data_IF_289640881571
#
_entry.id   IF_289640881571
#
_cell.length_a   1.000
_cell.length_b   1.000
_cell.length_c   1.000
_cell.angle_alpha   90.00
_cell.angle_beta   90.00
_cell.angle_gamma   90.00
#
_symmetry.space_group_name_H-M   'P 1'
#
loop_
_entity.id
_entity.type
_entity.pdbx_description
1 polymer ?
#
# COMPACT_ATOMS: atom_id res chain seq x y z
N UNK A 1 -13.72 28.90 8.67
CA UNK A 1 -13.17 29.92 7.76
C UNK A 1 -11.73 29.48 7.97
N UNK A 2 -11.93 30.69 9.75
CA UNK A 2 -10.46 30.44 9.94
C UNK A 2 -9.51 29.65 9.93
N UNK A 3 -10.50 28.13 10.40
CA UNK A 3 -9.52 27.14 10.43
C UNK A 3 -9.17 26.34 9.08
N UNK A 4 -9.90 26.33 7.82
CA UNK A 4 -9.11 26.27 6.58
C UNK A 4 -8.20 26.77 5.96
N UNK A 5 -7.95 27.87 7.04
CA UNK A 5 -6.75 28.57 6.64
C UNK A 5 -5.29 28.25 7.20
N UNK A 6 -5.71 27.06 7.66
CA UNK A 6 -4.17 27.07 8.42
C UNK A 6 -3.70 26.05 8.14
N UNK A 7 -2.41 26.61 7.26
CA UNK A 7 -0.86 26.03 6.38
C UNK A 7 0.36 25.50 7.29
N UNK A 8 0.21 26.01 8.69
CA UNK A 8 1.44 25.94 9.93
C UNK A 8 1.26 25.53 11.02
N UNK A 9 2.50 24.70 11.60
CA UNK A 9 1.89 24.52 13.36
C UNK A 9 1.79 25.96 13.98
N UNK A 10 2.33 26.69 13.51
CA UNK A 10 2.71 28.01 14.10
C UNK A 10 1.42 28.63 13.54
N UNK A 11 0.56 28.69 12.60
CA UNK A 11 -0.42 29.14 12.43
C UNK A 11 -1.64 28.65 13.40
N UNK A 12 -1.52 27.24 13.62
CA UNK A 12 -2.75 26.61 14.74
C UNK A 12 -2.34 27.04 16.12
N UNK A 13 -1.35 27.30 16.55
CA UNK A 13 -1.00 28.13 17.97
C UNK A 13 -0.90 29.07 17.97
N UNK A 14 -1.25 30.28 16.95
CA UNK A 14 -1.68 31.38 16.88
C UNK A 14 -3.34 31.42 17.14
N UNK A 15 -3.76 31.03 16.00
CA UNK A 15 -5.73 30.55 16.38
C UNK A 15 -5.53 29.75 17.65
N UNK A 16 -5.06 29.10 18.04
CA UNK A 16 -5.41 28.66 19.53
C UNK A 16 -5.64 29.49 20.60
N UNK A 17 -4.12 30.78 20.49
CA UNK A 17 -4.19 31.72 21.53
C UNK A 17 -5.19 32.64 21.20
N UNK A 18 -5.71 33.21 19.98
CA UNK A 18 -6.84 33.97 19.60
C UNK A 18 -7.92 33.52 20.38
N UNK A 19 -8.23 32.10 20.09
CA UNK A 19 -9.44 31.67 20.97
C UNK A 19 -9.26 31.60 22.39
N UNK A 20 -8.32 31.34 22.86
CA UNK A 20 -7.95 31.44 24.38
C UNK A 20 -8.13 32.59 24.83
N UNK A 21 -7.94 33.75 24.12
CA UNK A 21 -8.04 35.40 25.03
C UNK A 21 -9.63 35.34 24.26
N UNK A 22 -10.25 35.31 23.80
CA UNK A 22 -11.85 35.24 23.05
C UNK A 22 -12.60 34.65 24.12
N UNK A 23 -12.08 33.49 24.82
CA UNK A 23 -12.59 32.43 25.74
C UNK A 23 -12.88 33.41 27.19
N UNK A 24 -11.50 34.06 27.67
CA UNK A 24 -11.11 34.80 28.95
C UNK A 24 -12.09 35.65 28.54
N UNK A 25 -12.37 36.77 27.29
CA UNK A 25 -12.88 38.08 27.52
C UNK A 25 -14.33 37.71 27.66
N UNK A 26 -14.82 36.64 27.25
CA UNK A 26 -16.59 35.84 27.22
C UNK A 26 -16.74 35.53 29.01
N UNK A 27 -16.14 34.61 29.15
CA UNK A 27 -15.80 34.70 30.51
C UNK A 27 -15.63 35.84 31.07
N UNK A 28 -14.88 36.99 31.87
CA UNK A 28 -14.98 38.41 32.23
C UNK A 28 -16.73 38.72 31.94
N UNK A 29 -16.73 38.43 30.79
CA UNK A 29 -18.07 38.94 30.18
C UNK A 29 -19.41 38.46 31.15
N UNK A 30 -19.67 37.77 31.50
CA UNK A 30 -19.90 36.40 31.91
C UNK A 30 -20.02 36.53 33.46
N UNK A 31 -18.98 36.74 34.20
CA UNK A 31 -18.77 37.54 35.37
C UNK A 31 -19.71 38.65 35.66
N UNK A 32 -19.32 39.60 35.18
CA UNK A 32 -19.37 40.87 35.27
C UNK A 32 -21.31 40.74 35.05
N UNK A 33 -21.56 40.68 34.08
CA UNK A 33 -23.30 40.63 33.96
C UNK A 33 -23.85 39.59 35.42
N UNK A 34 -23.37 38.09 35.42
CA UNK A 34 -23.71 37.39 36.92
C UNK A 34 -23.26 38.77 38.35
N UNK A 35 -22.26 38.93 38.18
CA UNK A 35 -22.33 40.15 39.64
C UNK A 35 -23.60 41.61 39.46
N UNK A 36 -23.71 41.51 38.06
CA UNK A 36 -24.54 43.07 37.75
C UNK A 36 -26.19 41.98 38.49
N UNK A 37 -26.22 41.35 38.49
CA UNK A 37 -27.71 40.34 38.69
C UNK A 37 -27.41 40.29 40.19
N UNK A 38 -26.61 40.00 41.05
CA UNK A 38 -26.56 39.59 42.02
C UNK A 38 -26.30 41.05 42.81
N UNK A 39 -26.38 42.32 42.44
CA UNK A 39 -26.50 43.64 42.82
C UNK A 39 -27.79 43.94 42.57
N UNK A 40 -28.66 43.08 41.93
CA UNK A 40 -30.00 44.14 41.06
C UNK A 40 -31.36 43.47 42.01
N UNK A 41 -30.81 42.03 42.84
CA UNK A 41 -31.91 40.94 43.77
C UNK A 41 -31.86 41.62 45.45
N UNK A 42 -32.41 42.37 45.93
CA UNK A 42 -32.67 42.68 47.29
C UNK A 42 -33.98 41.69 47.55
N UNK A 43 -33.61 40.45 48.96
CA UNK A 43 -34.52 39.95 49.15
C UNK A 43 -36.30 39.51 48.80
N UNK A 44 -36.15 38.76 47.90
CA UNK A 44 -37.82 37.69 48.54
C UNK A 44 -37.35 36.24 48.72
N UNK A 45 -38.11 35.83 49.21
CA UNK A 45 -38.03 34.34 50.06
C UNK A 45 -37.88 33.36 49.20
N UNK A 46 -37.55 32.22 49.89
CA UNK A 46 -37.78 30.66 49.39
C UNK A 46 -39.22 30.36 48.52
N UNK A 47 -39.14 29.63 47.03
CA UNK A 47 -40.32 28.42 46.96
C UNK A 47 -39.73 27.73 46.40
N UNK A 48 -40.06 26.25 46.60
CA UNK A 48 -39.45 24.85 45.63
C UNK A 48 -39.93 24.99 44.43
N UNK A 49 -39.09 24.60 43.52
CA UNK A 49 -39.46 23.25 42.10
C UNK A 49 -40.00 23.57 40.89
N UNK A 50 -38.64 23.71 40.43
CA UNK A 50 -39.36 23.54 38.92
C UNK A 50 -38.13 22.73 38.06
N UNK A 51 -38.72 21.99 37.73
CA UNK A 51 -38.19 20.49 36.98
C UNK A 51 -37.01 21.31 35.21
N UNK A 52 -35.89 20.59 35.56
CA UNK A 52 -35.20 20.98 33.78
C UNK A 52 -36.26 19.99 32.56
N UNK A 53 -36.02 20.74 31.73
CA UNK A 53 -36.84 19.76 30.03
C UNK A 53 -36.11 18.64 29.44
N UNK A 54 -36.07 17.82 29.52
CA UNK A 54 -36.07 16.37 28.94
C UNK A 54 -35.55 17.15 27.47
N UNK A 55 -34.41 16.24 26.47
CA UNK A 55 -34.20 16.12 25.59
C UNK A 55 -34.71 14.64 25.46
N UNK A 56 -34.73 14.09 24.01
CA UNK A 56 -35.44 13.52 23.74
C UNK A 56 -34.32 12.12 23.29
N UNK A 57 -34.33 10.89 23.90
CA UNK A 57 -33.47 10.03 23.10
C UNK A 57 -33.51 9.47 22.30
N UNK A 58 -32.65 9.23 20.83
CA UNK A 58 -32.74 8.73 19.75
C UNK A 58 -32.73 6.95 20.31
N UNK A 59 -33.53 6.43 19.15
CA UNK A 59 -34.05 5.18 19.21
C UNK A 59 -32.94 3.86 18.90
N UNK A 60 -32.82 3.00 19.60
CA UNK A 60 -31.78 2.01 19.63
C UNK A 60 -32.42 0.91 18.77
N UNK A 61 -31.71 0.23 17.74
CA UNK A 61 -31.83 -1.05 17.11
C UNK A 61 -30.95 -1.35 16.89
N UNK A 62 -30.66 -2.70 17.66
CA UNK A 62 -30.08 -3.39 18.31
C UNK A 62 -31.12 -5.00 17.90
N UNK A 63 -30.65 -6.03 17.14
CA UNK A 63 -31.15 -7.45 17.29
C UNK A 63 -30.47 -7.97 16.51
N UNK A 64 -29.50 -8.82 16.72
CA UNK A 64 -28.84 -10.05 15.62
C UNK A 64 -28.07 -10.92 16.99
N UNK A 65 -28.34 -12.08 17.39
CA UNK A 65 -28.19 -13.39 17.70
C UNK A 65 -26.98 -13.61 17.22
N UNK A 66 -26.00 -13.99 17.82
CA UNK A 66 -24.93 -15.08 17.77
C UNK A 66 -25.21 -16.23 19.12
N UNK A 67 -24.99 -17.37 18.59
CA UNK A 67 -25.26 -18.68 19.32
C UNK A 67 -23.67 -18.59 20.12
N UNK A 68 -23.46 -19.80 21.25
CA UNK A 68 -22.62 -19.76 22.02
C UNK A 68 -21.90 -21.16 21.43
N UNK A 69 -20.56 -21.25 21.62
CA UNK A 69 -20.14 -22.10 21.83
C UNK A 69 -18.84 -22.23 23.22
N UNK A 70 -18.86 -22.92 24.28
CA UNK A 70 -18.21 -22.93 25.07
C UNK A 70 -16.74 -23.90 25.05
N UNK A 71 -15.63 -23.03 25.34
CA UNK A 71 -14.53 -23.79 26.14
C UNK A 71 -13.38 -23.11 27.11
N UNK A 72 -13.48 -23.67 28.29
CA UNK A 72 -12.98 -23.69 29.71
C UNK A 72 -11.52 -23.55 29.00
N UNK A 73 -10.57 -22.51 29.81
CA UNK A 73 -9.19 -22.82 30.63
C UNK A 73 -9.00 -21.78 31.68
N UNK A 74 -9.11 -22.19 32.77
CA UNK A 74 -8.53 -21.63 33.68
C UNK A 74 -6.96 -20.84 34.05
N UNK A 75 -6.88 -20.26 34.94
CA UNK A 75 -5.69 -19.71 35.96
C UNK A 75 -5.29 -18.08 36.34
N UNK A 76 -5.90 -17.77 37.31
CA UNK A 76 -5.60 -16.82 38.00
C UNK A 76 -4.51 -17.02 39.03
N UNK A 77 -3.38 -16.06 39.13
CA UNK A 77 -3.90 -15.75 40.48
C UNK A 77 -3.80 -13.89 41.01
N UNK A 78 -4.60 -13.67 42.31
CA UNK A 78 -4.14 -12.91 43.39
C UNK A 78 -3.81 -11.81 43.54
N UNK A 79 -4.42 -11.27 44.22
CA UNK A 79 -4.57 -9.51 44.66
C UNK A 79 -3.66 -9.61 45.88
N UNK A 80 -3.48 -8.40 46.26
CA UNK A 80 -2.66 -7.96 47.55
C UNK A 80 -2.74 -6.63 47.60
N UNK A 81 -3.04 -5.54 48.22
CA UNK A 81 -4.18 -5.06 49.47
C UNK A 81 -4.09 -3.85 49.43
N UNK A 82 -5.41 -3.00 49.90
CA UNK A 82 -5.55 -1.64 50.14
C UNK A 82 -4.72 -1.39 51.78
N UNK A 83 -4.33 -0.57 52.30
CA UNK A 83 -5.00 -0.18 53.66
C UNK A 83 -6.22 1.28 53.31
N UNK A 84 -7.36 1.33 53.36
CA UNK A 84 -8.09 2.43 54.05
C UNK A 84 -7.63 2.65 55.52
N UNK A 85 -7.46 4.73 55.01
CA UNK A 85 -7.81 5.08 56.81
C UNK A 85 -8.81 6.82 56.21
N UNK A 86 -9.61 6.85 56.92
CA UNK A 86 -9.96 7.68 57.91
C UNK A 86 -9.79 9.05 57.61
N UNK A 87 -11.12 9.86 57.64
CA UNK A 87 -11.67 10.95 58.44
C UNK A 87 -11.21 12.24 58.75
N UNK A 88 -11.66 13.34 58.88
CA UNK A 88 -11.82 14.82 59.57
C UNK A 88 -12.07 15.64 58.39
N UNK A 89 -13.24 15.63 59.23
CA UNK A 89 -14.19 17.03 58.75
C UNK A 89 -13.73 18.07 59.90
N UNK A 90 -13.47 19.20 59.26
CA UNK A 90 -13.20 20.71 59.25
C UNK A 90 -13.80 21.59 58.62
N UNK A 91 -14.83 22.34 59.38
CA UNK A 91 -15.22 23.46 59.00
C UNK A 91 -14.50 24.31 59.08
N UNK A 92 -14.03 25.24 57.66
CA UNK A 92 -13.38 26.72 58.38
C UNK A 92 -13.27 27.73 57.27
N UNK A 93 -13.81 28.64 57.36
CA UNK A 93 -13.99 29.82 56.74
C UNK A 93 -13.33 30.45 55.01
N UNK A 94 -14.63 30.52 54.70
CA UNK A 94 -14.67 31.46 53.35
C UNK A 94 -13.16 32.29 53.59
N UNK A 95 -12.45 32.57 52.23
CA UNK A 95 -12.09 33.82 52.09
C UNK A 95 -11.60 33.44 50.56
N UNK A 96 -12.58 34.79 50.40
CA UNK A 96 -12.73 35.09 48.96
C UNK A 96 -11.22 35.23 48.38
N UNK A 97 -10.55 34.19 47.60
CA UNK A 97 -9.67 34.43 46.30
C UNK A 97 -10.59 34.72 45.28
N UNK A 98 -10.13 35.53 44.14
CA UNK A 98 -10.93 35.64 43.03
C UNK A 98 -10.74 34.44 41.87
N UNK A 99 -11.79 33.49 41.75
CA UNK A 99 -11.39 32.25 40.94
C UNK A 99 -10.44 32.52 39.77
N UNK A 100 -9.14 31.79 40.16
CA UNK A 100 -8.13 32.14 38.82
C UNK A 100 -9.29 31.07 37.56
N UNK A 101 -9.63 31.69 36.23
CA UNK A 101 -10.19 31.11 34.91
C UNK A 101 -9.55 30.18 34.49
N UNK A 102 -9.61 28.75 35.46
CA UNK A 102 -8.91 27.42 34.54
C UNK A 102 -9.86 26.46 33.81
N UNK A 103 -10.19 26.53 32.27
CA UNK A 103 -10.85 26.05 31.80
C UNK A 103 -10.56 24.67 31.96
N UNK A 104 -11.39 23.81 32.78
CA UNK A 104 -11.20 22.54 32.88
C UNK A 104 -11.74 22.13 31.57
N UNK A 105 -10.65 21.91 30.43
CA UNK A 105 -11.48 21.47 29.30
C UNK A 105 -10.88 19.73 29.27
N UNK A 106 -11.36 18.84 29.05
CA UNK A 106 -11.06 17.18 28.73
C UNK A 106 -10.41 17.42 27.88
N UNK A 107 -9.66 18.32 26.90
CA UNK A 107 -8.97 18.30 25.78
C UNK A 107 -7.83 18.58 26.10
N UNK A 108 -7.59 19.57 27.35
CA UNK A 108 -6.47 19.69 27.74
C UNK A 108 -5.40 18.44 28.30
N UNK A 109 -6.22 17.64 29.06
CA UNK A 109 -5.97 16.12 29.43
C UNK A 109 -5.50 15.43 28.41
N UNK A 110 -6.02 15.46 27.35
CA UNK A 110 -5.59 14.64 26.22
C UNK A 110 -4.52 15.17 25.51
N UNK A 111 -4.56 16.65 25.04
CA UNK A 111 -3.85 17.76 24.21
C UNK A 111 -2.23 17.07 25.51
N UNK A 112 -2.21 17.03 26.52
CA UNK A 112 -1.03 16.76 27.30
C UNK A 112 -0.57 15.55 27.13
N UNK A 113 -1.73 14.65 27.23
CA UNK A 113 -1.15 12.84 26.87
C UNK A 113 -0.63 12.91 25.27
N UNK A 114 -1.45 13.35 24.51
CA UNK A 114 -0.44 13.32 23.50
C UNK A 114 0.20 14.11 23.28
N UNK A 115 0.79 15.42 23.79
CA UNK A 115 2.07 16.43 24.19
C UNK A 115 3.15 15.17 25.02
N UNK A 116 3.02 14.35 25.29
CA UNK A 116 3.63 13.59 26.17
C UNK A 116 3.61 12.24 25.46
N UNK A 117 3.44 12.10 24.82
CA UNK A 117 3.71 10.66 24.04
C UNK A 117 4.32 10.97 22.49
N UNK A 118 4.14 12.25 22.16
CA UNK A 118 4.94 12.91 21.60
C UNK A 118 6.21 13.55 21.71
N UNK A 119 6.72 13.88 23.09
CA UNK A 119 8.24 14.04 23.71
C UNK A 119 8.26 12.79 24.39
N UNK A 120 9.31 12.15 23.97
CA UNK A 120 10.07 11.19 24.18
C UNK A 120 11.12 11.21 25.33
N UNK A 121 10.50 11.32 26.43
CA UNK A 121 11.23 11.66 28.13
C UNK A 121 12.62 10.77 27.50
N UNK A 122 13.36 10.48 27.12
CA UNK A 122 14.48 9.19 27.20
C UNK A 122 15.39 9.70 26.34
N UNK A 123 14.74 10.65 26.34
CA UNK A 123 16.01 11.88 25.30
C UNK A 123 16.53 11.02 23.83
N UNK A 124 15.67 9.89 22.87
CA UNK A 124 16.24 9.34 21.95
C UNK A 124 15.46 10.49 20.64
N UNK A 125 16.64 10.65 19.96
CA UNK A 125 16.26 10.85 18.96
C UNK A 125 16.06 10.27 17.12
N UNK A 126 15.02 10.28 17.12
CA UNK A 126 14.01 9.93 15.83
C UNK A 126 14.72 10.43 14.42
N UNK A 127 14.75 9.61 13.49
CA UNK A 127 15.12 10.55 12.16
C UNK A 127 14.17 9.94 11.45
N UNK A 128 13.78 11.41 11.22
CA UNK A 128 12.92 11.09 9.88
C UNK A 128 13.17 11.01 8.54
N UNK A 129 12.45 10.16 7.98
CA UNK A 129 13.07 9.63 6.58
C UNK A 129 11.60 9.91 5.56
N UNK A 130 12.16 10.22 4.47
CA UNK A 130 11.09 10.18 3.68
C UNK A 130 11.17 9.41 2.29
N UNK A 131 10.19 9.28 1.49
CA UNK A 131 9.88 8.32 0.16
C UNK A 131 10.96 8.75 -0.89
N UNK A 132 11.59 8.23 -1.93
CA UNK A 132 12.37 9.24 -2.43
C UNK A 132 11.66 9.63 -3.73
N UNK A 133 11.53 10.61 -4.33
CA UNK A 133 10.44 11.52 -4.93
C UNK A 133 10.56 10.84 -6.75
N UNK A 134 11.30 9.72 -6.63
CA UNK A 134 11.83 9.67 -8.55
C UNK A 134 12.50 8.30 -7.80
N UNK A 135 12.43 7.02 -8.74
CA UNK A 135 13.22 6.39 -9.12
C UNK A 135 13.92 6.49 -10.12
N UNK A 136 15.09 6.20 -9.51
CA UNK A 136 16.34 6.23 -11.36
C UNK A 136 16.02 5.53 -12.20
N UNK A 137 15.89 5.53 -13.33
CA UNK A 137 15.77 4.88 -14.80
C UNK A 137 16.56 3.95 -14.87
N UNK A 138 17.89 3.91 -14.28
CA UNK A 138 18.59 2.89 -14.48
C UNK A 138 18.19 1.56 -13.33
N UNK A 139 17.10 1.64 -12.37
CA UNK A 139 16.82 0.69 -11.24
C UNK A 139 15.56 -0.45 -12.41
N UNK A 140 15.28 0.43 -13.83
CA UNK A 140 13.59 0.47 -14.54
C UNK A 140 14.29 -0.21 -15.63
N UNK A 141 14.14 -1.67 -15.76
CA UNK A 141 14.17 -1.55 -17.59
C UNK A 141 12.88 -2.23 -17.99
N UNK A 142 12.63 -1.40 -19.01
CA UNK A 142 11.18 -1.42 -19.67
C UNK A 142 11.07 -2.97 -20.78
N UNK A 143 10.20 -3.10 -20.61
CA UNK A 143 9.48 -4.13 -21.41
C UNK A 143 10.50 -4.48 -22.78
N UNK A 144 10.35 -3.21 -23.69
CA UNK A 144 10.86 -3.50 -24.50
C UNK A 144 12.21 -3.79 -24.42
N UNK A 145 13.03 -2.95 -23.83
CA UNK A 145 14.77 -3.40 -23.47
C UNK A 145 14.30 -5.14 -23.16
N UNK A 146 13.76 -5.41 -21.73
CA UNK A 146 13.72 -6.93 -21.94
C UNK A 146 13.87 -8.00 -22.96
N UNK A 147 12.71 -7.53 -23.81
CA UNK A 147 12.13 -8.49 -25.00
C UNK A 147 13.34 -8.36 -25.93
N UNK A 148 13.96 -7.40 -26.20
CA UNK A 148 14.89 -6.96 -27.40
C UNK A 148 16.30 -7.99 -26.36
N UNK A 149 16.90 -7.60 -25.27
CA UNK A 149 17.72 -8.45 -24.50
C UNK A 149 17.28 -9.90 -24.90
N UNK A 150 16.16 -10.47 -24.86
CA UNK A 150 15.95 -11.91 -24.69
C UNK A 150 15.74 -12.42 -25.52
N UNK A 151 15.14 -11.62 -26.96
CA UNK A 151 14.81 -11.93 -28.03
C UNK A 151 16.63 -12.51 -28.59
N UNK A 152 17.53 -11.32 -28.72
CA UNK A 152 18.59 -11.25 -29.24
C UNK A 152 19.18 -12.48 -28.60
N UNK A 153 19.32 -12.80 -27.03
CA UNK A 153 20.44 -13.85 -26.65
C UNK A 153 19.89 -15.04 -27.27
N UNK A 154 17.92 -15.27 -27.35
CA UNK A 154 17.80 -16.67 -27.32
C UNK A 154 17.66 -16.88 -28.84
N UNK A 155 17.84 -16.05 -29.91
CA UNK A 155 18.08 -15.80 -31.43
C UNK A 155 19.15 -16.36 -31.97
N UNK A 156 20.41 -15.81 -31.08
CA UNK A 156 21.73 -16.20 -30.80
C UNK A 156 22.04 -17.92 -31.17
N UNK A 157 21.26 -17.89 -29.80
CA UNK A 157 21.64 -19.65 -29.62
C UNK A 157 21.05 -20.37 -30.41
N UNK A 158 19.62 -20.03 -30.69
CA UNK A 158 19.06 -21.06 -32.01
C UNK A 158 19.98 -21.06 -33.81
N UNK A 159 20.98 -20.11 -33.75
CA UNK A 159 21.60 -19.89 -35.01
C UNK A 159 22.46 -20.72 -34.91
N UNK A 160 23.70 -21.30 -33.03
CA UNK A 160 24.40 -21.98 -32.85
C UNK A 160 23.67 -23.20 -33.95
N UNK A 161 22.50 -23.49 -34.38
CA UNK A 161 22.36 -24.88 -35.41
C UNK A 161 23.27 -25.01 -36.90
N UNK A 162 23.41 -23.81 -36.77
CA UNK A 162 23.35 -23.32 -38.39
C UNK A 162 24.84 -22.86 -38.52
N UNK A 163 25.43 -22.69 -37.47
CA UNK A 163 27.26 -22.60 -37.66
C UNK A 163 28.05 -23.62 -37.70
N UNK A 164 28.89 -23.43 -39.19
CA UNK A 164 29.64 -24.79 -39.62
C UNK A 164 31.13 -24.22 -39.17
N UNK A 165 31.49 -23.50 -38.36
CA UNK A 165 32.78 -22.96 -37.99
C UNK A 165 32.75 -22.99 -36.34
N UNK A 166 33.38 -23.81 -35.58
CA UNK A 166 33.61 -23.57 -34.64
C UNK A 166 35.10 -23.71 -34.05
N UNK A 167 35.59 -22.74 -33.10
CA UNK A 167 36.65 -22.43 -32.75
C UNK A 167 37.44 -23.60 -32.27
N UNK A 168 37.10 -24.80 -31.31
CA UNK A 168 37.30 -25.92 -31.10
C UNK A 168 36.01 -27.09 -30.88
N UNK A 169 36.51 -28.05 -30.33
CA UNK A 169 35.57 -29.26 -30.10
C UNK A 169 34.82 -28.80 -28.73
N UNK A 170 35.07 -28.19 -27.89
CA UNK A 170 34.25 -27.72 -26.72
C UNK A 170 33.23 -26.76 -27.58
N UNK A 171 33.63 -25.67 -28.09
CA UNK A 171 32.16 -24.91 -28.32
C UNK A 171 31.12 -25.99 -29.31
N UNK A 172 31.82 -26.13 -29.98
CA UNK A 172 30.93 -27.38 -31.03
C UNK A 172 30.00 -28.26 -29.99
N UNK A 173 30.82 -28.80 -28.67
CA UNK A 173 29.86 -29.50 -28.07
C UNK A 173 28.51 -28.46 -26.97
N UNK A 174 29.58 -27.57 -26.34
CA UNK A 174 28.29 -26.47 -25.52
C UNK A 174 27.23 -26.16 -26.94
N UNK A 175 27.32 -26.05 -27.91
CA UNK A 175 26.56 -25.84 -29.09
C UNK A 175 25.02 -26.78 -29.06
N UNK A 176 25.87 -28.12 -29.12
CA UNK A 176 24.66 -28.87 -29.37
C UNK A 176 24.22 -29.39 -28.31
N UNK A 177 24.59 -29.33 -27.24
CA UNK A 177 24.12 -28.60 -25.78
C UNK A 177 22.97 -27.84 -25.42
N UNK A 178 23.42 -26.59 -25.87
CA UNK A 178 22.57 -25.68 -25.69
C UNK A 178 21.09 -25.62 -27.05
N UNK A 179 21.36 -26.31 -28.19
CA UNK A 179 20.38 -26.76 -29.49
C UNK A 179 19.12 -27.56 -28.56
N UNK A 180 20.00 -28.70 -28.09
CA UNK A 180 19.39 -29.87 -27.77
C UNK A 180 18.22 -29.63 -26.02
N UNK A 181 19.07 -28.31 -25.32
CA UNK A 181 18.27 -27.92 -24.56
C UNK A 181 17.31 -26.97 -24.37
N UNK A 182 17.30 -25.68 -25.37
CA UNK A 182 16.24 -25.14 -25.98
C UNK A 182 15.01 -25.89 -26.59
N UNK A 183 15.94 -27.02 -27.69
CA UNK A 183 14.26 -27.82 -27.81
C UNK A 183 13.57 -28.83 -27.03
N UNK A 184 14.42 -29.36 -25.83
CA UNK A 184 13.60 -30.02 -24.71
C UNK A 184 12.42 -29.01 -24.68
N UNK A 185 13.01 -27.30 -23.79
CA UNK A 185 12.40 -26.49 -23.36
C UNK A 185 11.24 -26.38 -24.41
N UNK A 186 11.35 -25.69 -25.54
CA UNK A 186 10.13 -25.62 -26.15
C UNK A 186 9.19 -26.92 -26.20
N UNK A 187 9.63 -27.54 -26.39
CA UNK A 187 8.47 -29.27 -26.26
C UNK A 187 7.42 -28.99 -24.70
N UNK A 188 8.21 -29.08 -23.83
CA UNK A 188 7.72 -28.76 -22.71
C UNK A 188 6.56 -27.66 -22.54
N UNK A 189 7.07 -26.75 -23.26
CA UNK A 189 6.55 -25.41 -23.23
C UNK A 189 5.17 -25.71 -24.10
N UNK A 190 5.32 -26.63 -25.29
CA UNK A 190 4.07 -26.75 -26.21
C UNK A 190 3.31 -27.10 -25.20
N UNK A 191 3.57 -28.60 -24.45
CA UNK A 191 2.80 -29.28 -23.45
C UNK A 191 1.76 -28.59 -22.45
N UNK A 192 2.73 -28.17 -21.81
CA UNK A 192 2.38 -27.24 -20.76
C UNK A 192 0.88 -26.01 -21.26
N UNK A 193 1.69 -25.33 -22.61
CA UNK A 193 0.62 -24.54 -23.06
C UNK A 193 -0.62 -25.35 -23.76
N UNK A 194 -0.56 -26.28 -24.37
CA UNK A 194 -1.95 -27.12 -24.64
C UNK A 194 -2.53 -27.24 -23.10
N UNK A 195 -1.99 -27.98 -21.97
CA UNK A 195 -3.21 -28.27 -20.80
C UNK A 195 -3.28 -26.19 -20.18
N UNK A 196 -2.47 -25.86 -19.62
CA UNK A 196 -2.53 -24.24 -19.54
C UNK A 196 -4.34 -23.12 -20.39
N UNK A 197 -4.46 -23.70 -21.48
CA UNK A 197 -5.24 -23.22 -22.32
C UNK A 197 -6.71 -23.63 -21.72
N UNK A 198 -6.35 -25.21 -21.14
CA UNK A 198 -7.67 -26.00 -20.89
C UNK A 198 -8.16 -25.25 -19.45
N UNK A 199 -7.52 -25.13 -18.49
CA UNK A 199 -7.86 -24.48 -17.59
C UNK A 199 -7.62 -22.48 -17.61
N UNK A 200 -7.11 -21.81 -18.34
CA UNK A 200 -7.73 -20.86 -18.72
C UNK A 200 -9.24 -20.51 -19.63
N UNK A 201 -9.31 -21.55 -20.28
CA UNK A 201 -10.90 -21.53 -21.11
C UNK A 201 -11.99 -21.75 -19.70
N UNK A 202 -11.29 -22.49 -19.18
CA UNK A 202 -12.45 -22.75 -17.92
C UNK A 202 -12.73 -21.56 -17.10
N UNK A 203 -11.20 -20.80 -17.14
CA UNK A 203 -12.07 -20.05 -15.57
C UNK A 203 -11.99 -18.39 -16.68
N UNK A 204 -12.36 -18.71 -18.04
CA UNK A 204 -12.71 -17.52 -18.80
C UNK A 204 -14.16 -17.68 -18.72
N UNK A 205 -14.50 -18.82 -18.89
CA UNK A 205 -15.83 -19.22 -19.14
C UNK A 205 -17.01 -18.89 -17.55
N UNK A 206 -16.11 -18.96 -16.22
CA UNK A 206 -16.82 -18.72 -15.39
C UNK A 206 -17.09 -17.62 -14.95
N UNK A 207 -16.17 -16.82 -15.34
CA UNK A 207 -15.69 -14.84 -14.76
C UNK A 207 -16.86 -14.70 -16.22
N UNK A 208 -16.93 -15.16 -17.26
CA UNK A 208 -17.78 -14.42 -17.76
C UNK A 208 -19.03 -14.77 -17.43
N UNK A 209 -19.65 -15.67 -17.05
CA UNK A 209 -21.05 -16.05 -16.28
C UNK A 209 -21.52 -14.97 -14.88
N UNK A 210 -20.03 -15.06 -14.22
CA UNK A 210 -19.96 -14.29 -12.97
C UNK A 210 -20.46 -13.00 -13.20
N UNK A 211 -19.49 -12.76 -14.21
CA UNK A 211 -19.48 -10.85 -14.70
C UNK A 211 -20.96 -10.52 -15.56
N UNK A 212 -21.75 -11.61 -16.20
CA UNK A 212 -23.08 -11.69 -16.29
C UNK A 212 -23.84 -11.35 -15.27
N UNK A 213 -23.61 -11.96 -14.70
CA UNK A 213 -24.66 -12.14 -13.43
C UNK A 213 -24.71 -10.91 -12.16
N UNK A 214 -23.44 -10.36 -12.11
CA UNK A 214 -23.14 -9.49 -11.73
C UNK A 214 -23.96 -8.00 -12.39
N UNK A 215 -23.55 -7.99 -13.82
CA UNK A 215 -24.07 -7.13 -14.67
C UNK A 215 -25.92 -7.16 -14.34
N UNK A 216 -26.44 -8.45 -14.45
CA UNK A 216 -27.78 -8.84 -14.52
C UNK A 216 -28.48 -8.15 -13.06
N UNK A 217 -27.72 -8.23 -11.65
CA UNK A 217 -28.08 -7.69 -10.14
C UNK A 217 -28.15 -6.05 -10.45
N UNK A 218 -27.06 -5.44 -11.37
CA UNK A 218 -27.17 -4.15 -11.18
C UNK A 218 -27.69 -3.19 -11.90
N UNK A 219 -28.86 -4.28 -12.91
CA UNK A 219 -29.38 -3.49 -13.79
C UNK A 219 -30.78 -2.41 -13.19
N UNK A 220 -30.85 -1.87 -13.46
CA UNK A 220 -31.83 -0.90 -13.20
C UNK A 220 -33.26 -0.45 -14.08
N UNK A 221 -34.50 -0.44 -13.95
CA UNK A 221 -35.27 -0.50 -14.65
C UNK A 221 -36.28 1.48 -14.31
N UNK A 222 -35.57 2.20 -15.42
CA UNK A 222 -36.57 3.25 -15.10
C UNK A 222 -37.09 3.22 -15.92
N UNK A 223 -38.78 4.23 -15.38
CA UNK A 223 -39.64 4.84 -16.50
C UNK A 223 -38.86 5.84 -16.89
N UNK A 224 -39.03 5.81 -18.66
CA UNK A 224 -38.47 7.44 -19.03
C UNK A 224 -39.46 8.07 -19.19
N UNK A 225 -40.48 8.49 -18.99
CA UNK A 225 -41.04 9.73 -18.91
C UNK A 225 -41.78 9.56 -20.45
N UNK A 226 -41.43 8.58 -21.54
CA UNK A 226 -42.04 8.65 -22.84
C UNK A 226 -42.98 7.35 -22.50
N UNK A 227 -44.23 7.91 -23.25
CA UNK A 227 -45.56 6.93 -23.34
C UNK A 227 -45.58 6.23 -24.45
N UNK A 228 -45.65 5.37 -23.82
CA UNK A 228 -45.39 3.56 -24.65
C UNK A 228 -47.00 3.35 -25.06
N UNK A 229 -47.24 3.52 -27.00
CA UNK A 229 -48.19 3.84 -27.43
C UNK A 229 -48.87 2.51 -27.46
N UNK A 230 -48.32 1.34 -27.41
CA UNK A 230 -48.91 -0.33 -27.58
C UNK A 230 -49.45 -0.05 -26.04
N UNK A 231 -48.84 0.38 -24.88
CA UNK A 231 -49.94 0.02 -23.85
C UNK A 231 -50.63 1.49 -23.36
N UNK A 232 -50.37 2.03 -24.16
CA UNK A 232 -51.69 3.48 -24.25
C UNK A 232 -53.05 3.27 -23.52
N UNK A 233 -53.87 2.20 -24.76
CA UNK A 233 -54.83 1.39 -24.27
C UNK A 233 -55.07 1.30 -23.03
N UNK A 234 -54.25 0.51 -22.30
CA UNK A 234 -54.52 0.38 -20.94
C UNK A 234 -54.79 1.36 -19.67
N UNK A 235 -54.69 2.63 -19.50
CA UNK A 235 -54.41 4.07 -18.95
C UNK A 235 -55.14 3.92 -17.70
N UNK A 236 -56.17 3.04 -18.11
CA UNK A 236 -57.79 3.20 -16.89
C UNK A 236 -56.95 2.27 -15.97
N UNK A 237 -56.39 1.14 -16.20
CA UNK A 237 -56.42 0.09 -15.28
C UNK A 237 -54.51 -0.44 -15.07
N UNK A 238 -53.89 0.29 -15.72
CA UNK A 238 -52.04 0.24 -15.32
C UNK A 238 -51.83 1.78 -15.54
N UNK A 239 -50.64 1.70 -14.50
CA UNK A 239 -50.08 3.15 -14.32
C UNK A 239 -48.68 2.95 -15.18
N UNK A 240 -48.25 1.78 -15.48
CA UNK A 240 -47.71 1.44 -16.34
C UNK A 240 -46.92 1.41 -17.61
N UNK A 241 -47.90 2.85 -18.12
CA UNK A 241 -48.14 3.07 -19.39
C UNK A 241 -46.76 3.56 -20.18
N UNK A 242 -45.63 3.98 -19.13
CA UNK A 242 -44.30 4.65 -19.41
C UNK A 242 -43.19 3.37 -20.17
N UNK A 243 -42.25 3.63 -21.62
CA UNK A 243 -41.64 2.92 -21.88
C UNK A 243 -40.33 3.06 -20.43
N UNK A 244 -40.08 1.44 -20.63
CA UNK A 244 -38.96 1.50 -19.31
C UNK A 244 -37.53 1.64 -20.38
N UNK A 245 -36.37 1.44 -19.17
CA UNK A 245 -34.88 1.85 -20.40
C UNK A 245 -34.44 1.04 -19.03
N UNK A 246 -33.58 0.05 -19.24
CA UNK A 246 -32.80 -0.71 -18.79
C UNK A 246 -31.15 -0.13 -18.69
N UNK A 247 -30.99 0.63 -17.45
CA UNK A 247 -29.53 1.42 -17.50
C UNK A 247 -28.64 0.19 -16.48
N UNK A 248 -27.82 -0.19 -17.12
CA UNK A 248 -26.83 -1.15 -16.34
C UNK A 248 -25.39 0.14 -16.25
N UNK A 249 -25.14 0.07 -14.86
CA UNK A 249 -23.89 1.05 -14.43
C UNK A 249 -23.30 0.47 -14.54
N UNK A 250 -21.93 0.73 -15.66
CA UNK A 250 -20.86 0.92 -15.40
C UNK A 250 -19.73 -0.10 -14.37
N UNK A 251 -19.04 -1.10 -15.08
CA UNK A 251 -18.21 -1.83 -13.69
C UNK A 251 -16.99 -1.37 -13.35
N UNK A 252 -16.44 -1.26 -12.18
CA UNK A 252 -15.30 -0.84 -11.97
C UNK A 252 -13.93 -1.52 -12.93
N UNK A 253 -13.17 -0.94 -13.51
CA UNK A 253 -12.15 -1.42 -14.19
C UNK A 253 -11.10 -1.80 -13.46
N UNK A 254 -11.04 -3.24 -13.64
CA UNK A 254 -9.52 -3.91 -12.63
C UNK A 254 -8.11 -3.46 -13.70
N UNK A 255 -7.52 -3.57 -12.95
CA UNK A 255 -5.87 -3.99 -12.99
C UNK A 255 -5.28 -5.10 -12.46
N UNK A 256 -4.34 -5.46 -13.06
CA UNK A 256 -3.83 -6.49 -11.94
C UNK A 256 -1.53 -5.96 -12.03
N UNK A 257 -1.21 -6.06 -11.55
CA UNK A 257 0.55 -6.00 -11.21
C UNK A 257 1.27 -7.04 -10.54
N UNK A 258 1.77 -7.92 -11.23
CA UNK A 258 2.47 -8.95 -10.67
C UNK A 258 3.96 -8.80 -10.26
N UNK A 259 4.43 -8.35 -9.00
CA UNK A 259 5.84 -8.34 -8.77
C UNK A 259 6.37 -10.30 -8.48
N UNK A 260 6.98 -10.57 -9.14
CA UNK A 260 7.74 -11.74 -8.92
C UNK A 260 9.31 -12.46 -8.36
N UNK A 261 9.29 -12.50 -7.15
CA UNK A 261 10.82 -12.48 -6.37
C UNK A 261 11.54 -12.85 -7.57
N UNK A 262 12.65 -12.15 -8.10
CA UNK A 262 13.73 -13.49 -9.10
C UNK A 262 15.08 -13.38 -8.36
N UNK A 263 15.22 -14.00 -6.94
CA UNK A 263 16.11 -14.59 -5.91
C UNK A 263 16.41 -15.93 -6.30
N UNK A 264 17.64 -16.14 -5.32
CA UNK A 264 18.49 -17.49 -5.87
C UNK A 264 17.21 -18.67 -4.88
N UNK A 265 17.03 -18.23 -4.10
CA UNK A 265 16.13 -19.11 -3.11
C UNK A 265 15.09 -20.05 -3.82
N UNK A 266 14.44 -18.71 -5.16
CA UNK A 266 13.47 -19.15 -5.79
C UNK A 266 13.90 -19.95 -7.15
N UNK A 267 15.07 -20.79 -7.14
CA UNK A 267 15.17 -21.50 -8.17
C UNK A 267 14.80 -22.76 -8.44
N UNK A 268 14.14 -23.66 -7.38
CA UNK A 268 14.00 -24.18 -7.62
C UNK A 268 12.14 -24.53 -7.51
N UNK A 269 11.65 -23.22 -7.93
CA UNK A 269 10.04 -22.96 -7.83
C UNK A 269 9.95 -22.19 -8.44
N UNK A 270 10.81 -21.51 -9.45
CA UNK A 270 10.80 -20.28 -9.98
C UNK A 270 9.64 -20.55 -11.51
N UNK A 271 9.91 -21.80 -11.77
CA UNK A 271 9.32 -22.75 -13.47
C UNK A 271 8.05 -22.74 -12.68
N UNK A 272 7.72 -23.08 -11.53
CA UNK A 272 6.38 -23.45 -11.80
C UNK A 272 5.56 -21.78 -10.85
N UNK A 273 5.97 -21.38 -10.82
CA UNK A 273 5.80 -19.76 -10.21
C UNK A 273 5.25 -19.13 -11.66
N UNK A 274 6.48 -19.51 -12.55
CA UNK A 274 6.10 -18.61 -13.73
C UNK A 274 4.96 -19.24 -14.70
N UNK A 275 4.81 -20.48 -14.20
CA UNK A 275 3.47 -21.14 -15.32
C UNK A 275 2.35 -20.44 -14.87
N UNK A 276 2.37 -20.09 -13.55
CA UNK A 276 1.16 -19.70 -12.53
C UNK A 276 0.83 -18.70 -12.94
N UNK A 277 2.27 -17.63 -13.31
CA UNK A 277 1.78 -16.31 -14.02
C UNK A 277 1.61 -16.12 -15.29
N UNK A 278 2.00 -17.62 -15.98
CA UNK A 278 1.66 -17.30 -17.59
C UNK A 278 -0.01 -17.65 -17.78
N UNK A 279 -0.47 -18.50 -16.82
CA UNK A 279 -1.71 -19.29 -16.65
C UNK A 279 -2.97 -17.61 -16.62
N UNK A 280 -3.02 -17.14 -15.82
CA UNK A 280 -3.35 -15.71 -15.16
C UNK A 280 -3.30 -14.71 -16.10
N UNK A 281 -1.72 -14.69 -16.60
CA UNK A 281 -1.98 -13.62 -17.78
C UNK A 281 -2.80 -13.91 -18.85
N UNK A 282 -2.49 -14.95 -19.12
CA UNK A 282 -3.10 -15.63 -20.35
C UNK A 282 -4.81 -15.56 -20.36
N UNK A 283 -5.09 -15.75 -18.94
CA UNK A 283 -6.52 -15.51 -18.48
C UNK A 283 -7.08 -13.95 -18.65
N UNK A 284 -6.47 -13.02 -18.11
CA UNK A 284 -6.48 -11.48 -18.01
C UNK A 284 -6.17 -11.05 -19.84
N UNK A 285 -5.76 -11.64 -20.10
CA UNK A 285 -5.35 -10.74 -21.71
C UNK A 285 -6.80 -11.53 -22.27
N UNK A 286 -7.63 -12.88 -22.00
CA UNK A 286 -8.80 -13.20 -22.84
C UNK A 286 -9.60 -12.21 -22.66
N UNK A 287 -10.10 -11.86 -21.12
CA UNK A 287 -11.09 -11.32 -20.52
C UNK A 287 -10.81 -9.79 -20.51
N UNK A 288 -9.69 -9.18 -21.05
CA UNK A 288 -9.34 -7.72 -21.58
C UNK A 288 -9.07 -7.21 -20.30
N UNK A 289 -8.41 -7.98 -18.95
CA UNK A 289 -7.83 -7.42 -17.87
C UNK A 289 -6.76 -6.53 -18.19
N UNK A 290 -6.44 -5.65 -18.01
CA UNK A 290 -5.48 -4.64 -18.02
C UNK A 290 -3.79 -5.40 -17.22
N UNK A 291 -2.95 -6.00 -17.30
CA UNK A 291 -1.60 -6.29 -16.40
C UNK A 291 -0.29 -5.99 -16.85
N UNK A 292 0.57 -6.01 -15.94
CA UNK A 292 1.64 -5.95 -15.88
C UNK A 292 2.44 -7.06 -15.29
N UNK A 293 3.82 -7.36 -15.62
CA UNK A 293 3.99 -8.44 -14.39
C UNK A 293 5.79 -7.94 -14.62
N UNK A 294 6.61 -7.62 -13.04
CA UNK A 294 7.83 -7.43 -13.23
C UNK A 294 8.37 -8.51 -12.20
N UNK A 295 10.01 -8.57 -12.40
CA UNK A 295 10.70 -9.38 -11.56
C UNK A 295 11.55 -8.46 -11.11
N UNK A 296 11.57 -8.79 -9.72
CA UNK A 296 12.63 -7.81 -8.82
C UNK A 296 13.69 -8.87 -8.51
N UNK A 297 15.18 -8.09 -8.58
CA UNK A 297 15.87 -8.92 -8.10
C UNK A 297 16.98 -7.80 -7.72
N UNK A 298 18.42 -8.29 -7.18
CA UNK A 298 19.43 -7.68 -6.99
C UNK A 298 20.04 -7.33 -8.06
N UNK A 299 20.83 -6.07 -8.51
CA UNK A 299 21.82 -5.69 -9.23
C UNK A 299 23.24 -6.05 -8.86
N UNK A 300 23.89 -6.86 -9.61
CA UNK A 300 25.21 -7.58 -9.85
C UNK A 300 26.26 -6.94 -10.15
N UNK A 301 25.57 -5.45 -11.15
CA UNK A 301 26.96 -4.30 -11.29
C UNK A 301 26.98 -3.59 -9.82
N UNK A 302 27.83 -3.76 -9.08
CA UNK A 302 28.32 -2.91 -8.31
C UNK A 302 29.01 -1.72 -8.60
N UNK A 303 28.01 -1.06 -8.22
CA UNK A 303 28.76 0.66 -8.50
C UNK A 303 29.91 0.55 -7.84
N UNK A 304 30.70 0.66 -8.37
CA UNK A 304 32.40 0.87 -7.62
C UNK A 304 32.52 2.34 -6.79
N UNK A 305 31.69 2.78 -6.48
CA UNK A 305 31.73 4.36 -6.04
C UNK A 305 30.95 3.23 -4.67
N UNK A 306 29.96 2.42 -4.31
CA UNK A 306 29.15 2.19 -2.96
C UNK A 306 30.40 1.93 -2.18
N UNK A 307 31.21 1.67 -2.65
CA UNK A 307 32.42 1.28 -0.94
C UNK A 307 32.79 2.64 -0.11
N UNK A 308 32.81 3.31 -0.69
CA UNK A 308 33.30 4.70 0.28
C UNK A 308 32.37 4.77 1.26
N UNK A 309 31.35 4.51 1.46
CA UNK A 309 30.25 5.09 2.99
C UNK A 309 29.77 6.41 2.56
N UNK A 310 29.97 6.80 1.51
CA UNK A 310 29.49 8.29 1.43
C UNK A 310 28.80 8.34 0.04
N UNK A 311 27.50 9.00 0.42
CA UNK A 311 26.16 9.22 -0.53
C UNK A 311 26.34 10.30 -0.68
N UNK A 312 25.21 10.76 -1.94
CA UNK A 312 24.97 12.06 -2.73
C UNK A 312 24.94 12.63 -1.40
N UNK A 313 24.77 14.17 -1.06
CA UNK A 313 24.41 15.31 -0.46
C UNK A 313 22.70 15.25 -0.45
N UNK A 314 22.34 14.49 -1.55
CA UNK A 314 20.52 15.14 -1.93
C UNK A 314 19.79 13.51 -1.14
N UNK A 315 20.85 12.72 -0.74
CA UNK A 315 19.58 11.98 0.29
C UNK A 315 19.76 11.99 1.86
N UNK A 316 20.41 12.49 2.14
CA UNK A 316 19.87 13.15 3.26
C UNK A 316 18.24 13.32 4.17
N UNK A 317 18.22 12.15 4.95
CA UNK A 317 16.43 12.34 5.34
C UNK A 317 15.78 11.48 4.68
N UNK A 318 16.11 10.67 3.35
CA UNK A 318 15.35 10.01 2.35
C UNK A 318 15.68 8.44 2.25
N UNK A 319 15.42 7.67 2.02
CA UNK A 319 15.43 6.25 1.80
C UNK A 319 16.44 5.95 0.26
N UNK A 320 16.89 4.90 0.85
CA UNK A 320 18.34 4.47 -0.21
C UNK A 320 17.93 3.68 -0.90
N UNK A 321 17.58 3.44 -2.00
CA UNK A 321 17.26 1.89 -2.97
C UNK A 321 18.79 1.77 -3.63
N UNK A 322 19.04 0.81 -3.03
CA UNK A 322 20.31 0.02 -3.63
C UNK A 322 20.52 -1.16 -4.19
N UNK A 323 21.38 -1.40 -4.96
CA UNK A 323 21.54 -3.01 -5.63
C UNK A 323 20.16 -3.75 -5.95
N UNK A 324 19.69 -2.69 -6.48
CA UNK A 324 17.77 -3.15 -6.57
C UNK A 324 17.74 -3.15 -8.67
N UNK A 325 16.91 -3.99 -8.84
CA UNK A 325 16.35 -4.31 -10.17
C UNK A 325 15.08 -4.78 -10.76
N UNK A 326 14.60 -4.02 -10.98
CA UNK A 326 12.73 -4.40 -11.55
C UNK A 326 13.10 -4.55 -13.37
N UNK A 327 12.78 -5.50 -13.56
CA UNK A 327 12.23 -5.27 -14.67
C UNK A 327 11.22 -5.93 -15.25
N UNK A 328 10.13 -5.30 -16.24
CA UNK A 328 9.20 -5.48 -16.76
C UNK A 328 9.11 -6.41 -17.88
N UNK A 329 8.86 -7.74 -17.54
CA UNK A 329 8.77 -8.40 -18.54
C UNK A 329 7.55 -8.54 -19.15
N UNK A 330 6.22 -8.71 -18.75
CA UNK A 330 5.38 -9.22 -19.69
C UNK A 330 3.99 -7.82 -19.41
N UNK A 331 3.80 -7.21 -20.17
CA UNK A 331 2.43 -6.45 -20.22
C UNK A 331 1.58 -6.47 -21.56
N UNK A 332 0.02 -5.83 -20.64
CA UNK A 332 -1.37 -6.44 -21.57
C UNK A 332 -1.08 -5.46 -22.58
N UNK A 333 -0.47 -4.41 -23.20
CA UNK A 333 -0.23 -3.55 -23.77
C UNK A 333 0.55 -4.12 -25.16
N UNK A 334 1.54 -5.00 -25.26
CA UNK A 334 1.75 -6.24 -26.37
C UNK A 334 1.11 -6.79 -27.15
N UNK A 335 1.55 -6.88 -28.86
CA UNK A 335 0.87 -7.43 -29.57
C UNK A 335 0.69 -9.18 -29.14
N UNK A 336 -0.31 -9.65 -29.74
CA UNK A 336 -0.15 -11.05 -29.36
C UNK A 336 1.12 -12.32 -30.01
N UNK A 337 1.64 -11.64 -31.06
CA UNK A 337 2.87 -12.41 -31.25
C UNK A 337 4.22 -11.74 -30.63
N UNK A 338 4.79 -10.56 -30.10
CA UNK A 338 5.30 -10.28 -29.18
C UNK A 338 5.13 -10.84 -27.50
N UNK A 339 3.98 -11.19 -27.56
CA UNK A 339 3.46 -11.71 -25.90
C UNK A 339 4.01 -13.54 -25.98
N UNK A 340 3.66 -14.01 -27.25
CA UNK A 340 3.42 -15.37 -27.02
C UNK A 340 5.15 -15.44 -27.09
N UNK A 341 5.78 -14.41 -27.75
CA UNK A 341 7.52 -14.83 -28.04
C UNK A 341 7.90 -14.41 -26.57
N UNK A 342 7.50 -13.40 -25.91
CA UNK A 342 8.17 -13.53 -24.27
C UNK A 342 7.94 -14.09 -23.40
N UNK A 343 6.16 -15.19 -23.48
CA UNK A 343 6.26 -16.08 -23.04
C UNK A 343 7.40 -17.24 -22.76
N UNK A 344 7.59 -17.53 -23.92
CA UNK A 344 8.28 -18.37 -24.52
C UNK A 344 9.58 -18.78 -24.45
N UNK A 345 10.20 -17.07 -24.21
CA UNK A 345 11.73 -16.84 -23.80
C UNK A 345 11.56 -16.95 -22.44
N UNK A 346 10.59 -16.33 -21.50
CA UNK A 346 10.53 -16.25 -20.05
C UNK A 346 10.44 -18.14 -19.84
N UNK A 347 9.71 -18.67 -20.18
CA UNK A 347 9.85 -20.08 -20.01
C UNK A 347 10.86 -20.88 -20.29
N UNK A 348 12.12 -20.75 -21.17
CA UNK A 348 13.35 -20.93 -21.65
C UNK A 348 14.20 -20.70 -20.03
N UNK A 349 13.93 -19.33 -19.68
CA UNK A 349 14.79 -18.63 -18.94
C UNK A 349 14.47 -19.24 -17.79
N UNK A 350 13.10 -19.18 -16.98
CA UNK A 350 13.10 -19.93 -15.95
C UNK A 350 13.12 -21.24 -15.52
N UNK A 351 13.71 -22.26 -17.01
CA UNK A 351 13.44 -23.60 -17.37
C UNK A 351 15.26 -23.84 -16.71
N UNK A 352 16.13 -22.87 -17.42
CA UNK A 352 17.31 -22.91 -17.32
C UNK A 352 18.08 -22.83 -15.63
N UNK A 353 17.05 -22.39 -14.39
CA UNK A 353 17.84 -22.71 -13.31
C UNK A 353 17.37 -23.93 -12.68
N UNK A 354 16.54 -24.71 -13.16
CA UNK A 354 16.48 -26.31 -13.10
C UNK A 354 18.00 -26.97 -13.62
N UNK A 355 18.40 -27.85 -12.40
CA UNK A 355 19.81 -28.05 -13.00
C UNK A 355 19.27 -29.53 -14.22
N UNK A 356 20.46 -29.44 -15.01
CA UNK A 356 20.88 -30.22 -16.48
C UNK A 356 19.68 -30.07 -17.59
N UNK A 357 19.02 -28.75 -17.62
CA UNK A 357 18.60 -28.13 -18.87
C UNK A 357 18.92 -26.67 -18.93
N UNK A 358 20.03 -26.20 -18.97
CA UNK A 358 20.07 -24.63 -19.39
C UNK A 358 20.23 -24.23 -20.52
N UNK A 359 19.09 -23.57 -20.43
CA UNK A 359 19.26 -22.85 -22.26
C UNK A 359 19.94 -21.67 -22.43
N UNK A 360 20.38 -21.53 -21.11
CA UNK A 360 21.63 -20.80 -21.14
C UNK A 360 20.74 -18.64 -20.49
N UNK A 361 21.06 -18.02 -19.56
CA UNK A 361 20.79 -16.95 -18.35
C UNK A 361 21.05 -15.80 -19.33
N UNK A 362 20.77 -14.81 -20.11
CA UNK A 362 20.86 -13.25 -20.90
C UNK A 362 21.53 -12.76 -19.80
N UNK A 363 22.29 -11.82 -20.16
CA UNK A 363 22.70 -10.64 -19.44
C UNK A 363 21.81 -9.81 -18.26
N UNK A 364 22.13 -9.77 -17.39
CA UNK A 364 21.27 -9.14 -16.53
C UNK A 364 20.03 -9.73 -16.10
N UNK A 365 19.47 -10.86 -16.02
CA UNK A 365 18.54 -11.92 -15.83
C UNK A 365 18.69 -13.28 -14.40
N UNK A 366 20.12 -12.92 -14.41
CA UNK A 366 20.53 -14.03 -13.19
C UNK A 366 19.78 -14.01 -11.99
N UNK A 367 19.45 -15.03 -11.23
CA UNK A 367 18.68 -14.85 -9.95
C UNK A 367 19.74 -13.97 -8.98
N UNK A 368 19.20 -13.00 -8.41
CA UNK A 368 19.97 -12.60 -7.05
C UNK A 368 19.32 -12.67 -5.83
N UNK A 369 19.65 -11.61 -4.91
CA UNK A 369 18.81 -11.33 -3.89
C UNK A 369 17.27 -11.10 -3.64
N UNK A 370 16.74 -10.88 -2.43
CA UNK A 370 15.16 -10.40 -2.41
C UNK A 370 15.02 -9.13 -1.76
N UNK A 371 15.28 -8.05 -2.78
CA UNK A 371 14.86 -6.94 -2.20
C UNK A 371 13.58 -6.02 -2.59
N UNK A 372 12.84 -7.17 -1.49
CA UNK A 372 11.27 -6.96 -1.42
C UNK A 372 10.64 -5.80 -1.19
N UNK A 373 11.65 -5.35 -0.55
CA UNK A 373 11.23 -3.35 -0.27
C UNK A 373 11.59 -2.37 -0.82
N UNK A 374 12.57 -2.25 -1.39
CA UNK A 374 12.61 -2.17 -2.58
C UNK A 374 11.54 -1.95 -3.77
N UNK A 375 11.22 -3.22 -4.05
CA UNK A 375 9.92 -3.72 -5.07
C UNK A 375 8.68 -2.81 -4.21
N UNK A 376 8.67 -2.66 -3.28
CA UNK A 376 7.12 -2.57 -2.70
C UNK A 376 7.56 -0.83 -2.79
N UNK A 377 8.25 0.04 -2.35
CA UNK A 377 8.38 1.02 -2.78
C UNK A 377 8.40 1.72 -3.72
N UNK A 378 8.78 0.54 -4.62
CA UNK A 378 8.73 1.26 -6.63
C UNK A 378 6.85 1.13 -6.99
N UNK A 379 6.06 0.98 -5.94
CA UNK A 379 4.84 0.71 -6.55
C UNK A 379 4.19 2.09 -6.58
N UNK A 380 5.06 2.62 -5.57
CA UNK A 380 4.45 4.16 -5.39
C UNK A 380 4.61 4.96 -6.53
N UNK A 381 5.54 4.40 -7.66
CA UNK A 381 5.52 4.82 -9.03
C UNK A 381 5.08 4.12 -9.98
N UNK A 382 4.97 3.19 -9.77
CA UNK A 382 4.56 1.71 -10.83
C UNK A 382 3.00 2.01 -10.66
N UNK A 383 1.75 1.83 -9.66
CA UNK A 383 0.63 2.30 -9.65
C UNK A 383 -0.14 3.43 -10.29
N UNK A 384 0.48 4.48 -10.02
CA UNK A 384 -0.11 5.96 -10.37
C UNK A 384 0.39 5.87 -12.30
N UNK A 385 1.26 5.40 -13.01
CA UNK A 385 1.66 4.98 -14.20
C UNK A 385 1.04 4.31 -14.75
N UNK A 386 0.65 2.70 -14.22
CA UNK A 386 -0.14 1.86 -15.10
C UNK A 386 -1.34 2.50 -15.06
N UNK A 387 -1.87 3.30 -13.64
CA UNK A 387 -3.60 3.14 -13.80
C UNK A 387 -3.65 4.53 -14.84
N UNK A 388 -2.53 5.90 -15.00
CA UNK A 388 -2.35 6.32 -16.18
C UNK A 388 -2.94 5.72 -17.66
N UNK A 389 -1.58 4.91 -17.65
CA UNK A 389 -1.98 3.95 -19.20
C UNK A 389 -2.89 2.98 -19.47
N UNK A 390 -3.58 2.73 -18.45
CA UNK A 390 -4.56 1.51 -18.84
C UNK A 390 -5.82 1.89 -18.66
N UNK A 391 -6.59 2.98 -17.76
CA UNK A 391 -7.29 3.25 -17.38
C UNK A 391 -7.36 2.66 -16.27
N UNK A 392 -7.21 1.97 -15.66
CA UNK A 392 -7.78 0.94 -14.36
C UNK A 392 -8.40 2.30 -12.92
N UNK A 393 -9.48 1.65 -13.04
CA UNK A 393 -10.13 2.11 -11.15
C UNK A 393 -9.49 1.09 -10.06
N UNK A 394 -9.42 0.44 -9.93
CA UNK A 394 -9.05 -0.82 -9.17
C UNK A 394 -7.93 -1.07 -9.32
N UNK A 395 -6.53 -1.67 -9.13
CA UNK A 395 -5.48 -2.26 -8.85
C UNK A 395 -5.34 -3.11 -7.88
N UNK A 396 -4.93 -4.92 -8.45
CA UNK A 396 -4.66 -5.46 -7.50
C UNK A 396 -3.09 -5.87 -7.77
N UNK A 397 -2.29 -5.76 -6.81
CA UNK A 397 -1.19 -5.58 -6.81
C UNK A 397 -0.40 -7.14 -6.13
N UNK A 398 0.26 -8.38 -6.67
CA UNK A 398 0.33 -9.78 -6.64
C UNK A 398 1.79 -9.74 -6.06
N UNK A 399 2.30 -9.80 -5.23
CA UNK A 399 3.46 -10.40 -4.93
C UNK A 399 3.73 -11.70 -4.57
N UNK A 400 4.60 -12.46 -5.32
CA UNK A 400 5.30 -13.59 -5.44
C UNK A 400 6.58 -13.97 -5.21
N UNK A 401 6.80 -14.41 -3.73
CA UNK A 401 7.98 -14.50 -3.07
C UNK A 401 8.09 -15.50 -2.69
N UNK A 402 9.48 -16.11 -1.66
CA UNK A 402 9.39 -17.41 -1.40
C UNK A 402 10.19 -16.59 0.29
N UNK A 403 10.91 -15.61 0.16
CA UNK A 403 12.06 -14.93 1.15
C UNK A 403 11.37 -13.64 1.73
N UNK A 404 12.06 -13.58 3.02
CA UNK A 404 11.58 -11.91 4.05
C UNK A 404 12.65 -11.12 3.02
N UNK A 405 12.36 -9.54 2.56
CA UNK A 405 12.66 -8.55 2.86
C UNK A 405 14.44 -8.26 3.48
N UNK A 406 15.46 -7.37 2.53
CA UNK A 406 15.91 -7.17 3.13
C UNK A 406 15.44 -5.72 4.20
N UNK A 407 16.63 -4.98 4.82
CA UNK A 407 16.61 -3.87 6.17
C UNK A 407 16.77 -2.99 4.76
N UNK A 408 15.71 -2.15 4.65
CA UNK A 408 15.95 -0.70 3.72
C UNK A 408 16.63 0.47 4.43
N UNK A 409 17.62 0.75 3.89
CA UNK A 409 18.65 1.79 4.30
C UNK A 409 18.37 3.64 4.28
N UNK A 410 18.44 4.43 4.57
CA UNK A 410 18.51 6.30 4.55
C UNK A 410 19.58 6.70 4.28
N UNK A 411 19.76 8.07 4.17
CA UNK A 411 20.75 8.62 4.32
C UNK A 411 20.92 9.71 5.66
N UNK A 412 21.90 9.55 6.19
CA UNK A 412 22.65 10.41 7.48
C UNK A 412 23.29 11.41 7.64
N UNK A 413 23.64 12.47 7.35
CA UNK A 413 24.12 13.49 7.55
C UNK A 413 24.99 13.70 8.62
N UNK A 414 26.49 13.17 8.44
CA UNK A 414 27.40 12.93 9.33
C UNK A 414 28.36 14.34 9.25
N UNK A 415 29.17 14.32 10.64
CA UNK A 415 30.00 15.50 10.67
C UNK A 415 31.70 14.29 10.87
N UNK A 416 32.16 14.28 10.06
CA UNK A 416 33.67 13.61 10.30
C UNK A 416 34.60 13.93 11.88
N UNK A 417 35.03 13.31 12.95
CA UNK A 417 35.50 13.55 13.83
C UNK A 417 37.50 13.82 13.37
N UNK A 418 37.85 13.47 12.16
CA UNK A 418 39.11 13.59 11.93
C UNK A 418 39.65 15.16 11.06
N UNK A 419 38.45 15.53 10.76
CA UNK A 419 38.27 16.91 9.56
C UNK A 419 37.13 17.87 9.38
N UNK A 420 36.56 17.58 10.38
CA UNK A 420 35.27 18.70 10.35
C UNK A 420 34.63 18.63 8.90
N UNK A 421 34.37 17.33 7.67
CA UNK A 421 33.79 17.60 7.32
C UNK A 421 32.28 17.05 7.17
N UNK A 422 31.54 17.52 6.03
CA UNK A 422 30.26 16.75 6.42
C UNK A 422 29.80 15.73 5.20
N UNK A 423 29.41 14.46 5.67
CA UNK A 423 28.81 13.39 4.55
C UNK A 423 27.40 13.37 5.07
N UNK A 424 27.36 12.72 3.74
CA UNK A 424 26.03 11.83 3.90
C UNK A 424 26.33 10.35 4.19
N UNK A 425 26.23 9.50 5.31
CA UNK A 425 26.16 8.28 5.77
C UNK A 425 24.95 7.31 5.30
N UNK A 426 25.08 5.89 4.84
CA UNK A 426 23.89 5.20 4.91
C UNK A 426 23.60 4.38 6.01
N UNK A 427 22.72 4.75 6.61
CA UNK A 427 22.24 3.63 8.24
C UNK A 427 21.12 3.05 7.41
N UNK A 428 20.88 1.50 8.43
CA UNK A 428 19.85 1.01 8.05
C UNK A 428 18.91 1.23 9.32
N UNK A 429 17.14 0.97 8.42
CA UNK A 429 16.55 1.79 9.13
C UNK A 429 16.05 0.80 10.49
N UNK A 430 15.61 1.17 11.35
CA UNK A 430 15.24 1.06 12.88
C UNK A 430 13.85 1.52 13.94
N UNK A 431 14.09 1.02 14.91
CA UNK A 431 12.67 1.83 15.39
C UNK A 431 12.64 3.06 15.85
N UNK A 432 13.77 3.61 15.86
CA UNK A 432 13.77 5.48 15.80
C UNK A 432 14.04 5.89 14.53
N UNK A 433 13.75 5.11 13.38
CA UNK A 433 13.10 5.63 12.29
C UNK A 433 11.96 5.65 11.88
N UNK A 434 11.43 7.09 11.07
CA UNK A 434 10.27 7.05 10.94
C UNK A 434 10.29 7.79 9.24
N UNK A 435 9.55 6.71 9.12
CA UNK A 435 8.79 7.28 7.20
C UNK A 435 8.03 8.40 7.23
N UNK A 436 7.89 9.36 6.60
CA UNK A 436 7.32 10.25 6.60
C UNK A 436 6.31 10.02 4.88
N UNK A 437 5.57 10.22 4.96
CA UNK A 437 4.63 10.40 3.61
C UNK A 437 3.97 11.37 3.73
N UNK A 438 4.82 12.46 2.52
CA UNK A 438 4.21 13.65 2.46
C UNK A 438 2.98 13.80 1.31
N UNK A 439 2.51 13.18 0.95
CA UNK A 439 1.17 13.01 0.34
C UNK A 439 -0.09 12.94 1.15
N UNK A 440 0.30 11.87 2.02
CA UNK A 440 -1.07 11.33 2.81
C UNK A 440 -0.98 12.42 3.97
N UNK A 441 0.61 12.76 4.51
CA UNK A 441 0.85 13.51 5.84
C UNK A 441 0.63 12.33 6.83
N UNK A 442 0.73 11.11 6.88
CA UNK A 442 0.85 9.90 8.10
C UNK A 442 2.54 9.32 7.88
N UNK A 443 2.74 8.94 9.13
CA UNK A 443 3.78 8.89 9.86
C UNK A 443 3.70 7.54 10.23
N UNK A 444 5.27 6.13 10.00
CA UNK A 444 4.76 5.11 9.87
C UNK A 444 6.21 5.12 10.76
N UNK A 445 6.03 3.71 11.77
CA UNK A 445 7.76 3.68 12.79
C UNK A 445 8.04 2.22 11.95
N UNK A 446 9.36 2.16 12.03
CA UNK A 446 9.74 0.65 11.29
C UNK A 446 9.46 0.18 12.57
N UNK A 447 9.61 -1.36 12.41
CA UNK A 447 9.25 -2.61 13.39
C UNK A 447 11.53 -2.65 14.07
N UNK A 448 11.34 -3.08 15.12
CA UNK A 448 12.57 -3.62 15.52
C UNK A 448 13.17 -4.95 15.10
N UNK A 449 12.67 -5.92 14.14
CA UNK A 449 12.88 -6.78 13.47
C UNK A 449 13.28 -6.43 11.99
N UNK A 450 14.28 -6.72 11.98
CA UNK A 450 14.90 -5.85 10.54
C UNK A 450 14.20 -6.96 9.02
N UNK A 451 13.78 -7.51 9.13
CA UNK A 451 13.08 -8.68 8.23
C UNK A 451 12.52 -8.26 7.87
N UNK A 452 10.74 -7.70 9.26
CA UNK A 452 9.65 -7.32 9.23
C UNK A 452 9.53 -5.99 9.19
N UNK A 453 10.21 -5.01 7.96
CA UNK A 453 10.14 -3.95 7.27
C UNK A 453 9.21 -3.70 6.23
N UNK A 454 8.98 -4.94 5.43
CA UNK A 454 7.87 -4.61 3.93
C UNK A 454 6.71 -4.54 5.05
N UNK A 455 6.05 -4.66 6.01
CA UNK A 455 4.45 -3.94 6.41
C UNK A 455 4.55 -2.85 6.88
N UNK A 456 5.86 -2.10 6.77
CA UNK A 456 5.68 -0.23 6.99
C UNK A 456 5.43 -0.09 5.60
N UNK A 457 5.69 -0.75 4.54
CA UNK A 457 5.73 -0.40 3.19
C UNK A 457 4.27 -0.07 2.82
N UNK A 458 3.89 -1.70 2.89
CA UNK A 458 2.61 -1.67 2.82
C UNK A 458 1.26 -1.24 3.49
N UNK A 459 1.71 -0.91 4.53
CA UNK A 459 0.64 -0.13 5.32
C UNK A 459 0.67 1.40 4.54
N UNK A 460 1.88 1.99 4.06
CA UNK A 460 2.05 3.26 3.23
C UNK A 460 1.47 3.37 2.09
N UNK A 461 1.27 2.07 1.15
CA UNK A 461 1.06 2.40 0.07
C UNK A 461 -0.76 1.86 -0.23
N UNK A 462 -1.17 1.42 0.85
CA UNK A 462 -2.45 0.80 1.32
C UNK A 462 -3.24 2.55 1.89
N UNK A 463 -2.34 3.15 2.81
CA UNK A 463 -3.07 4.28 3.04
C UNK A 463 -3.15 5.53 2.16
N UNK A 464 -1.70 5.47 1.18
CA UNK A 464 -2.04 6.54 -0.26
C UNK A 464 -2.95 5.66 -1.19
N UNK A 465 -2.73 4.60 -1.64
CA UNK A 465 -3.88 4.12 -2.67
C UNK A 465 -4.76 2.96 -2.38
N UNK A 466 -6.24 3.35 -1.37
CA UNK A 466 -7.16 3.19 -1.06
C UNK A 466 -7.73 2.42 -1.93
N UNK A 467 -7.66 1.99 -3.16
CA UNK A 467 -8.32 1.67 -3.75
C UNK A 467 -7.38 0.23 -4.27
N UNK A 468 -6.14 -0.27 -4.14
CA UNK A 468 -5.72 -1.25 -4.57
C UNK A 468 -5.69 -1.77 -3.64
N UNK A 469 -5.58 -2.91 -3.86
CA UNK A 469 -5.63 -4.00 -3.15
C UNK A 469 -4.51 -5.33 -3.63
#
# INVERSE_FOLDING_TARGET
AKCDALETFEDAVNLAKELLAYSKEQFEKLQEMNAKEEEGLGTVDKQEGSSIPDFPEGEDLSEGKSEKSDEKSETQPKAEDTPTENGGREAGRNTDKPQEFNPTVETMDALNQALQSLVDTDGQEFDYIELPKTIPSKYFISNKEVSELMDNFYTQKENLRYEKEFSDEYDLAMSREYTKNIDAADQDFIKWKISANKEVNYMVKEFEMKKSADSYARQTISKTGVLDTGKLHTYKYNDDIFRKVTTVPDGKNHGLIFNVDWSGSMSNCILDTMKQVFTLVSFCRKVGIAYDVYLFSDNYEKDQHAYAGREDESLDGKLILRDFRMLNVLTSTSNNRQHDRQIKNLFRLAGSFRYHSSCGVPFKMNLGGTPLNEATISLNHIIPDFKKRTGSQKVHVINLTDGEGYSVRYGKKVTSHYDGSTYVNSRDCNPLSILRDRQTGKQYKFNADRYNQTDTFVYQLRDRFPECE
#
